data_IF_436675741083
#
_entry.id   IF_436675741083
#
_cell.length_a   1.000
_cell.length_b   1.000
_cell.length_c   1.000
_cell.angle_alpha   90.00
_cell.angle_beta   90.00
_cell.angle_gamma   90.00
#
_symmetry.space_group_name_H-M   'P 1'
#
loop_
_entity.id
_entity.type
_entity.pdbx_description
1 polymer ?
#
# COMPACT_ATOMS: atom_id res chain seq x y z
N UNK A 1 1.62 -19.00 -2.98
CA UNK A 1 1.43 -18.64 -4.33
C UNK A 1 1.00 -17.37 -5.26
N UNK A 2 0.25 -16.57 -4.43
CA UNK A 2 -0.29 -15.37 -4.40
C UNK A 2 0.19 -14.35 -4.60
N UNK A 3 1.62 -14.27 -4.07
CA UNK A 3 2.48 -13.02 -3.71
C UNK A 3 3.08 -12.45 -5.18
N UNK A 4 2.20 -11.48 -5.98
CA UNK A 4 3.13 -11.17 -7.09
C UNK A 4 4.71 -10.98 -7.41
N UNK A 5 5.06 -11.18 -6.18
CA UNK A 5 6.64 -10.55 -6.14
C UNK A 5 7.43 -11.71 -5.56
N UNK A 6 6.49 -12.82 -4.93
CA UNK A 6 7.08 -14.05 -4.30
C UNK A 6 8.31 -13.82 -3.38
N UNK A 7 7.36 -12.82 -2.57
CA UNK A 7 7.98 -12.84 -0.89
C UNK A 7 7.92 -13.41 -0.45
N UNK A 8 6.91 -14.47 -0.36
CA UNK A 8 6.57 -15.66 0.41
C UNK A 8 7.05 -16.71 -0.31
N UNK A 9 8.18 -16.92 -0.06
CA UNK A 9 8.97 -18.22 -1.17
C UNK A 9 8.70 -19.60 -0.66
N UNK A 10 8.78 -19.54 0.59
CA UNK A 10 8.38 -21.16 1.07
C UNK A 10 7.25 -21.22 2.34
N UNK A 11 6.94 -22.22 2.91
CA UNK A 11 5.97 -22.63 4.05
C UNK A 11 7.24 -21.71 5.26
N UNK A 12 6.89 -20.58 5.93
CA UNK A 12 6.69 -20.17 6.64
C UNK A 12 8.26 -19.24 6.80
N UNK A 13 8.57 -18.78 5.65
CA UNK A 13 9.38 -18.09 4.88
C UNK A 13 9.32 -17.16 3.99
N UNK A 14 9.51 -15.66 4.91
CA UNK A 14 9.44 -14.62 3.84
C UNK A 14 10.53 -13.44 3.98
N UNK A 15 10.78 -13.13 2.51
CA UNK A 15 11.68 -12.14 2.37
C UNK A 15 10.94 -10.84 1.92
N UNK A 16 11.22 -10.19 3.08
CA UNK A 16 10.77 -8.99 3.26
C UNK A 16 10.90 -7.66 2.48
N UNK A 17 12.23 -7.97 1.87
CA UNK A 17 13.09 -7.13 0.84
C UNK A 17 12.10 -7.52 -0.49
N UNK A 18 11.43 -8.38 -1.05
CA UNK A 18 10.25 -8.31 -2.13
C UNK A 18 9.13 -7.59 -2.01
N UNK A 19 8.37 -7.33 -0.45
CA UNK A 19 7.60 -7.33 -0.16
C UNK A 19 6.85 -5.94 -0.44
N UNK A 20 5.88 -6.05 -1.20
CA UNK A 20 5.09 -4.76 -2.32
C UNK A 20 4.71 -3.37 -0.85
N UNK A 21 4.17 -3.95 0.47
CA UNK A 21 4.00 -3.22 1.53
C UNK A 21 5.55 -2.61 2.11
N UNK A 22 6.44 -3.44 2.37
CA UNK A 22 7.54 -3.33 2.31
C UNK A 22 8.33 -1.87 1.67
N UNK A 23 8.24 -1.80 0.71
CA UNK A 23 8.27 -1.28 -0.84
C UNK A 23 7.56 0.32 -0.82
N UNK A 24 6.05 0.13 -0.22
CA UNK A 24 5.52 1.42 -0.38
C UNK A 24 5.18 1.76 0.95
N UNK A 25 5.49 1.40 1.73
CA UNK A 25 5.28 1.98 3.50
C UNK A 25 6.37 2.05 3.98
N UNK A 26 7.74 1.21 4.11
CA UNK A 26 8.63 1.13 4.77
C UNK A 26 10.25 1.49 4.01
N UNK A 27 10.53 1.42 2.86
CA UNK A 27 11.37 1.84 2.32
C UNK A 27 11.59 3.23 2.01
N UNK A 28 12.38 4.11 2.53
CA UNK A 28 12.44 5.34 2.10
C UNK A 28 13.34 5.90 0.77
N UNK A 29 14.19 5.24 0.44
CA UNK A 29 14.96 5.44 -0.44
C UNK A 29 14.19 5.50 -1.98
N UNK A 30 14.39 6.02 -2.87
CA UNK A 30 14.09 5.42 -4.20
C UNK A 30 14.58 4.30 -4.69
N UNK A 31 13.19 3.82 -5.50
CA UNK A 31 13.22 2.36 -6.27
C UNK A 31 14.54 2.25 -6.98
N UNK A 32 15.08 1.11 -6.80
CA UNK A 32 16.16 0.30 -7.86
C UNK A 32 15.62 0.71 -8.97
N UNK A 33 16.96 1.21 -10.09
CA UNK A 33 16.31 1.21 -11.52
C UNK A 33 16.03 -0.34 -12.16
N UNK A 34 16.52 -1.10 -11.50
CA UNK A 34 16.48 -2.66 -12.09
C UNK A 34 15.16 -3.44 -11.26
N UNK A 35 14.59 -2.60 -10.61
CA UNK A 35 13.11 -2.83 -10.03
C UNK A 35 12.03 -3.12 -11.09
N UNK A 36 12.02 -4.23 -11.60
CA UNK A 36 10.71 -4.84 -12.33
C UNK A 36 9.52 -5.60 -11.61
N UNK A 37 9.16 -4.93 -10.46
CA UNK A 37 8.01 -5.77 -10.19
C UNK A 37 6.69 -5.07 -10.17
N UNK A 38 5.66 -5.85 -10.61
CA UNK A 38 4.37 -5.96 -10.77
C UNK A 38 3.50 -4.96 -9.53
N UNK A 39 3.72 -4.26 -9.05
CA UNK A 39 2.32 -3.68 -7.36
C UNK A 39 1.02 -3.50 -8.00
N UNK A 40 0.84 -4.27 -9.17
CA UNK A 40 -0.72 -4.33 -9.23
C UNK A 40 -1.77 -3.37 -8.64
N UNK A 41 -1.16 -2.21 -8.80
CA UNK A 41 -1.65 -0.63 -8.49
C UNK A 41 -1.66 -0.61 -7.18
N UNK A 42 -1.36 -1.51 -6.03
CA UNK A 42 -0.88 -0.90 -4.58
C UNK A 42 0.28 0.31 -4.79
N UNK A 43 -0.64 1.28 -3.88
CA UNK A 43 0.70 2.32 -3.75
C UNK A 43 0.92 2.37 -2.42
N UNK A 44 -0.23 1.82 -0.97
CA UNK A 44 0.41 2.08 -0.14
C UNK A 44 0.04 0.59 0.20
N UNK A 45 1.23 -0.21 1.17
CA UNK A 45 0.27 -1.51 1.81
C UNK A 45 -0.03 -2.27 0.76
N UNK A 46 -0.41 -3.53 0.47
CA UNK A 46 -0.90 -4.91 -0.14
C UNK A 46 -1.66 -5.93 0.93
N UNK A 47 -2.65 -6.12 0.35
CA UNK A 47 -3.07 -7.51 0.73
C UNK A 47 -3.61 -8.90 0.43
N UNK A 48 -2.68 -9.01 -0.90
CA UNK A 48 -2.91 -9.54 -1.80
C UNK A 48 -3.03 -11.15 -0.79
N UNK A 49 -1.77 -10.99 0.10
CA UNK A 49 -1.39 -12.82 0.93
C UNK A 49 -3.15 -13.04 2.14
N UNK A 50 -3.33 -11.93 2.63
CA UNK A 50 -4.45 -12.05 3.54
C UNK A 50 -5.74 -12.29 2.90
N UNK A 51 -6.15 -11.43 1.52
CA UNK A 51 -7.53 -12.01 0.59
C UNK A 51 -7.40 -13.64 0.04
N UNK A 52 -5.99 -14.30 0.04
CA UNK A 52 -6.10 -15.78 -0.03
C UNK A 52 -5.99 -16.68 0.56
N UNK A 53 -5.45 -15.60 2.24
CA UNK A 53 -5.65 -16.64 4.00
C UNK A 53 -6.49 -17.49 4.24
N UNK A 54 -6.57 -18.90 4.34
CA UNK A 54 -7.72 -19.83 4.10
C UNK A 54 -8.37 -18.93 5.63
N UNK A 55 -7.39 -18.66 6.82
CA UNK A 55 -8.12 -18.64 8.48
C UNK A 55 -8.91 -16.86 8.17
N UNK A 56 -8.96 -16.44 7.15
CA UNK A 56 -9.50 -15.06 6.85
C UNK A 56 -10.81 -15.27 6.84
N UNK A 57 -11.37 -16.06 5.96
CA UNK A 57 -12.75 -17.26 5.77
C UNK A 57 -13.67 -17.10 7.23
N UNK A 58 -13.03 -16.68 8.70
CA UNK A 58 -13.60 -16.42 9.67
C UNK A 58 -14.06 -14.73 10.36
N UNK A 59 -13.27 -14.00 9.25
CA UNK A 59 -13.54 -12.78 9.28
C UNK A 59 -14.69 -11.92 9.36
N UNK A 60 -15.25 -11.38 10.56
CA UNK A 60 -15.99 -10.76 10.33
C UNK A 60 -16.07 -9.11 10.36
N UNK A 61 -16.85 -8.55 9.63
CA UNK A 61 -16.85 -7.03 9.67
C UNK A 61 -16.88 -6.32 11.03
N UNK A 62 -16.13 -4.77 11.16
CA UNK A 62 -16.09 -4.73 12.50
C UNK A 62 -16.52 -3.38 12.66
N UNK A 63 -17.16 -3.07 14.27
CA UNK A 63 -17.93 -1.84 14.04
C UNK A 63 -16.95 -0.36 14.73
N UNK A 64 -16.06 -0.99 14.73
CA UNK A 64 -14.80 0.23 15.25
C UNK A 64 -15.01 1.56 13.90
N UNK A 65 -15.03 2.50 14.89
CA UNK A 65 -15.51 3.89 13.58
C UNK A 65 -14.53 4.55 13.30
N UNK A 66 -12.99 4.43 14.05
CA UNK A 66 -11.62 4.85 13.80
C UNK A 66 -11.23 4.17 12.41
N UNK A 67 -11.63 2.45 12.37
CA UNK A 67 -11.48 2.05 10.75
C UNK A 67 -12.45 2.28 9.56
N UNK A 68 -13.32 3.71 10.09
CA UNK A 68 -13.86 3.70 8.85
C UNK A 68 -13.29 4.71 7.55
N UNK A 69 -13.39 3.90 6.53
CA UNK A 69 -12.48 4.97 5.47
C UNK A 69 -12.84 6.49 5.61
N UNK A 70 -11.26 7.44 5.60
CA UNK A 70 -12.29 8.93 5.02
C UNK A 70 -12.71 8.96 3.75
N UNK A 71 -13.88 10.24 3.82
CA UNK A 71 -15.41 10.25 2.89
C UNK A 71 -14.28 11.20 1.71
N UNK A 72 -13.12 11.48 1.94
CA UNK A 72 -12.23 12.31 0.97
C UNK A 72 -11.35 11.43 0.25
N UNK A 73 -10.74 10.23 0.92
CA UNK A 73 -10.01 9.74 0.42
C UNK A 73 -11.27 8.38 -0.48
N UNK A 74 -11.66 7.71 -0.17
CA UNK A 74 -13.17 6.83 -1.04
C UNK A 74 -13.60 7.73 -2.41
N UNK A 75 -13.26 9.11 -2.48
CA UNK A 75 -13.85 9.77 -3.99
C UNK A 75 -12.46 10.29 -4.14
N UNK A 76 -11.16 9.46 -4.37
CA UNK A 76 -10.25 9.77 -4.89
C UNK A 76 -10.60 8.83 -6.25
N UNK A 77 -10.10 9.35 -7.11
CA UNK A 77 -10.48 8.65 -8.76
C UNK A 77 -8.48 8.69 -9.61
N UNK A 78 -8.07 7.86 -10.21
CA UNK A 78 -6.90 8.07 -10.57
C UNK A 78 -6.09 9.06 -10.67
N UNK A 79 -7.32 10.06 -11.35
CA UNK A 79 -6.26 11.19 -11.85
C UNK A 79 -5.98 12.32 -10.21
N UNK A 80 -6.55 12.06 -8.93
CA UNK A 80 -6.37 12.84 -8.08
C UNK A 80 -5.46 12.30 -7.39
N UNK A 81 -5.50 10.98 -7.15
CA UNK A 81 -4.05 10.49 -7.04
C UNK A 81 -2.99 10.92 -7.69
N UNK A 82 -2.84 11.02 -9.13
CA UNK A 82 -1.37 11.09 -9.93
C UNK A 82 -1.29 12.87 -9.16
N UNK A 83 -2.53 13.71 -9.11
CA UNK A 83 -2.67 15.08 -9.11
C UNK A 83 -1.85 15.47 -7.50
N UNK A 84 -2.05 14.73 -6.61
CA UNK A 84 -1.59 14.57 -5.48
C UNK A 84 -1.01 15.86 -5.36
N UNK A 85 -0.86 16.57 -4.42
CA UNK A 85 -0.24 17.66 -3.96
C UNK A 85 0.13 17.62 -2.18
N UNK A 86 1.56 18.00 -1.78
CA UNK A 86 1.82 17.99 -0.35
C UNK A 86 0.92 18.46 0.40
N UNK A 87 0.10 19.32 -0.02
CA UNK A 87 -0.73 20.44 0.98
C UNK A 87 -1.77 19.91 1.44
N UNK A 88 -2.22 19.16 0.02
CA UNK A 88 -4.06 18.17 0.10
C UNK A 88 -3.37 16.31 0.84
N UNK A 89 -2.22 16.19 0.70
CA UNK A 89 -1.62 15.36 1.74
C UNK A 89 -1.76 15.44 3.30
N UNK A 90 -1.00 16.51 3.66
CA UNK A 90 -1.11 16.98 4.77
C UNK A 90 -2.70 17.22 5.44
N UNK A 91 -3.59 17.35 4.74
CA UNK A 91 -4.80 17.81 4.93
C UNK A 91 -5.33 16.26 5.07
N UNK A 92 -5.21 15.66 4.31
CA UNK A 92 -6.23 14.78 3.95
C UNK A 92 -5.65 13.55 4.70
N UNK A 93 -4.95 12.97 5.09
CA UNK A 93 -3.55 12.12 5.75
C UNK A 93 -3.44 12.26 6.64
N UNK A 94 -3.91 13.50 7.66
CA UNK A 94 -3.45 13.76 8.78
C UNK A 94 -3.50 12.47 10.07
N UNK A 95 -4.43 11.93 10.17
CA UNK A 95 -4.87 10.97 10.77
C UNK A 95 -4.83 9.54 10.79
N UNK A 96 -4.19 9.20 9.05
CA UNK A 96 -4.15 8.34 8.41
C UNK A 96 -2.81 7.11 8.26
N UNK A 97 -2.41 6.01 8.83
CA UNK A 97 -1.69 4.91 8.49
C UNK A 97 -0.48 5.38 7.26
N UNK A 98 -1.47 6.08 6.04
CA UNK A 98 -0.45 6.55 5.06
C UNK A 98 0.66 7.56 5.16
N UNK A 99 0.42 8.31 6.43
CA UNK A 99 1.30 9.46 6.77
C UNK A 99 2.49 9.15 7.03
N UNK A 100 2.89 7.61 7.35
CA UNK A 100 4.17 6.88 7.69
C UNK A 100 4.88 6.75 6.16
N UNK A 101 4.83 6.94 5.19
CA UNK A 101 5.08 6.86 4.38
C UNK A 101 6.04 8.60 3.85
N UNK A 102 5.11 9.20 4.29
CA UNK A 102 5.13 10.49 3.83
C UNK A 102 5.08 11.29 2.51
N UNK A 103 4.59 12.21 1.91
CA UNK A 103 4.22 12.46 0.69
C UNK A 103 4.89 12.41 -0.24
N UNK A 104 6.69 12.16 0.06
CA UNK A 104 7.98 12.00 -1.03
C UNK A 104 7.03 10.48 -1.24
N UNK A 105 7.40 9.52 -0.25
CA UNK A 105 7.28 8.48 -0.66
C UNK A 105 6.07 7.71 -1.47
N UNK A 106 4.93 8.35 -0.92
CA UNK A 106 3.71 7.89 -1.48
C UNK A 106 3.26 8.20 -2.88
N UNK A 107 4.05 9.36 -3.07
CA UNK A 107 3.94 10.44 -4.20
C UNK A 107 5.23 9.13 -5.24
N UNK A 108 6.58 8.63 -5.16
CA UNK A 108 7.22 7.82 -5.87
C UNK A 108 6.21 6.69 -5.90
N UNK A 109 5.27 5.86 -4.93
CA UNK A 109 4.70 4.84 -5.23
C UNK A 109 4.05 5.09 -6.24
N UNK A 110 3.27 6.11 -5.90
CA UNK A 110 1.94 6.68 -7.56
C UNK A 110 2.35 6.65 -8.58
N UNK A 111 4.11 7.34 -9.04
CA UNK A 111 5.00 7.15 -9.80
C UNK A 111 5.13 5.77 -10.55
N UNK A 112 5.41 5.05 -9.72
CA UNK A 112 5.81 3.78 -10.35
C UNK A 112 5.24 2.62 -10.78
N UNK A 113 3.30 2.66 -10.22
CA UNK A 113 2.07 2.06 -10.46
C UNK A 113 1.50 3.16 -11.40
N UNK A 114 2.04 4.15 -12.55
CA UNK A 114 1.15 5.05 -13.23
C UNK A 114 0.88 4.37 -14.50
#
# INVERSE_FOLDING_TARGET
DACPTNAIYEPYKLDASRCISYYTIELKESFSSNLSSDFKDWIFGCDICQDVCPWNRFSKANDEVLFETNPEISNFNKADWIDLTEETFKKVFQESPIKRSKFKGLKRNINYVR
#
